data_IF_529542056843
#
_entry.id   IF_529542056843
#
_cell.length_a   1.000
_cell.length_b   1.000
_cell.length_c   1.000
_cell.angle_alpha   90.00
_cell.angle_beta   90.00
_cell.angle_gamma   90.00
#
_symmetry.space_group_name_H-M   'P 1'
#
loop_
_entity.id
_entity.type
_entity.pdbx_description
1 polymer ?
#
# COMPACT_ATOMS: atom_id res chain seq x y z
N UNK A 1 -1.24 -14.71 23.34
CA UNK A 1 -0.39 -15.55 22.34
C UNK A 1 0.21 -14.64 21.48
N UNK A 2 1.36 -14.19 21.45
CA UNK A 2 2.04 -13.62 19.88
C UNK A 2 2.70 -14.41 18.81
N UNK A 3 1.57 -14.46 17.55
CA UNK A 3 2.07 -15.07 16.61
C UNK A 3 3.17 -14.80 15.95
N UNK A 4 4.37 -16.01 15.94
CA UNK A 4 5.66 -16.10 15.58
C UNK A 4 5.92 -15.69 14.00
N UNK A 5 6.37 -14.55 13.59
CA UNK A 5 6.28 -14.28 12.25
C UNK A 5 7.55 -15.20 11.65
N UNK A 6 7.20 -15.80 10.41
CA UNK A 6 8.31 -16.75 10.09
C UNK A 6 9.53 -15.87 9.49
N UNK A 7 10.63 -16.46 9.60
CA UNK A 7 12.10 -15.89 9.17
C UNK A 7 11.72 -15.61 7.12
N UNK A 8 10.84 -16.13 6.76
CA UNK A 8 10.63 -15.63 5.53
C UNK A 8 9.92 -14.20 4.82
N UNK A 9 8.78 -14.04 6.15
CA UNK A 9 8.08 -12.56 6.47
C UNK A 9 8.84 -11.96 6.82
N UNK A 10 9.99 -11.92 7.81
CA UNK A 10 10.73 -10.75 8.61
C UNK A 10 11.70 -10.71 7.73
N UNK A 11 12.22 -11.36 6.38
CA UNK A 11 12.86 -11.36 5.45
C UNK A 11 12.27 -9.66 4.27
N UNK A 12 10.84 -9.91 3.84
CA UNK A 12 10.45 -9.64 2.96
C UNK A 12 9.48 -8.21 3.74
N UNK A 13 10.17 -8.51 5.15
CA UNK A 13 9.18 -6.70 5.87
C UNK A 13 10.80 -6.00 5.48
N UNK A 14 12.10 -6.58 5.87
CA UNK A 14 13.19 -5.86 6.19
C UNK A 14 14.04 -5.75 4.86
N UNK A 15 13.67 -6.18 4.04
CA UNK A 15 14.40 -6.11 2.05
C UNK A 15 13.72 -5.10 1.83
N UNK A 16 14.76 -3.43 1.46
CA UNK A 16 14.10 -2.59 0.98
C UNK A 16 13.70 -2.10 -0.22
N UNK A 17 13.91 -2.94 -1.09
CA UNK A 17 13.69 -3.35 -2.31
C UNK A 17 12.52 -3.48 -2.55
N UNK A 18 11.84 -4.65 -1.96
CA UNK A 18 10.57 -5.04 -2.27
C UNK A 18 9.70 -4.13 -1.33
N UNK A 19 10.35 -2.87 -0.60
CA UNK A 19 9.30 -1.99 0.62
C UNK A 19 9.45 -0.99 -0.43
N UNK A 20 10.31 -0.19 -1.24
CA UNK A 20 10.39 0.68 -2.23
C UNK A 20 9.03 0.45 -3.43
N UNK A 21 9.20 -0.91 -4.03
CA UNK A 21 8.37 -1.15 -5.05
C UNK A 21 6.79 -1.27 -4.01
N UNK A 22 6.50 -1.68 -3.44
CA UNK A 22 5.22 -1.93 -2.26
C UNK A 22 4.99 -0.21 -2.36
N UNK A 23 5.74 0.23 -1.81
CA UNK A 23 5.97 1.82 -1.38
C UNK A 23 5.01 2.75 -3.24
N UNK A 24 5.72 2.24 -4.40
CA UNK A 24 5.62 3.09 -5.26
C UNK A 24 4.19 2.31 -5.96
N UNK A 25 4.02 1.44 -5.73
CA UNK A 25 2.25 1.14 -6.26
C UNK A 25 1.24 1.33 -5.25
N UNK A 26 1.07 1.24 -4.11
CA UNK A 26 0.66 1.95 -2.80
C UNK A 26 0.06 3.29 -3.16
N UNK A 27 1.61 4.24 -3.51
CA UNK A 27 1.42 5.36 -4.39
C UNK A 27 0.48 5.38 -5.82
N UNK A 28 0.64 5.39 -6.71
CA UNK A 28 0.16 5.06 -7.77
C UNK A 28 -1.59 4.57 -7.28
N UNK A 29 -1.73 3.36 -6.64
CA UNK A 29 -3.15 3.49 -6.65
C UNK A 29 -3.98 3.98 -5.88
N UNK A 30 -2.71 4.74 -4.82
CA UNK A 30 -4.05 5.78 -4.17
C UNK A 30 -4.49 7.67 -4.87
N UNK A 31 -3.00 7.70 -5.91
CA UNK A 31 -3.61 8.58 -7.04
C UNK A 31 -4.29 8.25 -7.48
N UNK A 32 -4.61 6.80 -8.26
CA UNK A 32 -5.91 6.83 -8.95
C UNK A 32 -6.76 6.84 -8.38
N UNK A 33 -7.06 6.14 -6.75
CA UNK A 33 -8.00 6.22 -6.35
C UNK A 33 -9.08 7.83 -6.30
N UNK A 34 -7.90 8.78 -5.36
CA UNK A 34 -8.65 9.86 -5.96
C UNK A 34 -8.39 10.58 -6.59
N UNK A 35 -7.90 10.61 -8.18
CA UNK A 35 -8.11 11.29 -9.30
C UNK A 35 -9.49 10.45 -9.90
N UNK A 36 -9.56 9.31 -9.70
CA UNK A 36 -10.73 8.96 -10.02
C UNK A 36 -12.05 8.74 -9.04
N UNK A 37 -12.10 9.94 -8.20
CA UNK A 37 -13.12 10.40 -7.39
C UNK A 37 -13.72 10.27 -6.29
N UNK A 38 -12.76 8.95 -5.79
CA UNK A 38 -13.03 8.58 -4.32
C UNK A 38 -11.96 9.36 -3.09
N UNK A 39 -12.37 10.74 -3.49
CA UNK A 39 -11.55 11.83 -2.35
C UNK A 39 -12.66 12.77 -1.96
N UNK A 40 -14.57 12.32 -2.28
CA UNK A 40 -15.47 12.94 -1.53
C UNK A 40 -15.93 13.73 -2.13
N UNK A 41 -16.07 13.76 -3.40
CA UNK A 41 -17.19 14.81 -4.41
C UNK A 41 -17.62 14.55 -5.57
N UNK A 42 -18.41 13.34 -5.50
CA UNK A 42 -19.55 12.74 -6.27
C UNK A 42 -21.24 13.45 -5.49
N UNK A 43 -21.06 15.23 -5.94
CA UNK A 43 -22.32 15.52 -5.44
C UNK A 43 -22.15 16.67 -6.26
N UNK A 44 -22.01 15.92 -7.50
CA UNK A 44 -22.16 17.05 -8.86
C UNK A 44 -23.78 17.17 -9.15
N UNK A 45 -24.71 17.83 -8.30
CA UNK A 45 -25.82 18.06 -8.30
C UNK A 45 -26.49 17.72 -9.81
#
# INVERSE_FOLDING_TARGET
MTQRISKYQKFKMMNPIIQFFKYIFLSIKIMVIVAGGHGGTRNVN
#
